data_IF_500493387325
#
_entry.id   IF_500493387325
#
_cell.length_a   1.000
_cell.length_b   1.000
_cell.length_c   1.000
_cell.angle_alpha   90.00
_cell.angle_beta   90.00
_cell.angle_gamma   90.00
#
_symmetry.space_group_name_H-M   'P 1'
#
loop_
_entity.id
_entity.type
_entity.pdbx_description
1 polymer ?
#
# COMPACT_ATOMS: atom_id res chain seq x y z
N UNK A 1 23.25 -44.64 -17.47
CA UNK A 1 24.47 -44.01 -18.32
C UNK A 1 23.34 -42.97 -19.53
N UNK A 2 22.78 -43.75 -20.23
CA UNK A 2 21.77 -43.33 -21.00
C UNK A 2 20.70 -42.10 -20.68
N UNK A 3 20.24 -42.47 -19.67
CA UNK A 3 18.80 -41.68 -19.11
C UNK A 3 19.57 -39.99 -18.43
N UNK A 4 20.64 -40.27 -17.97
CA UNK A 4 21.14 -38.90 -17.47
C UNK A 4 21.87 -37.72 -18.10
N UNK A 5 22.05 -38.44 -19.51
CA UNK A 5 22.21 -37.49 -20.53
C UNK A 5 21.04 -36.62 -21.14
N UNK A 6 19.80 -37.39 -20.92
CA UNK A 6 18.82 -36.51 -21.75
C UNK A 6 18.28 -35.92 -20.64
N UNK A 7 18.50 -36.18 -19.49
CA UNK A 7 18.03 -35.04 -17.90
C UNK A 7 18.46 -33.87 -18.50
N UNK A 8 20.23 -34.03 -18.80
CA UNK A 8 20.77 -32.44 -18.65
C UNK A 8 20.01 -31.81 -19.94
N UNK A 9 20.08 -32.64 -21.29
CA UNK A 9 19.77 -32.11 -22.20
C UNK A 9 18.20 -31.09 -21.93
N UNK A 10 17.17 -31.66 -21.33
CA UNK A 10 15.63 -31.07 -21.25
C UNK A 10 16.16 -30.06 -20.07
N UNK A 11 17.02 -30.03 -19.28
CA UNK A 11 17.01 -29.05 -18.31
C UNK A 11 17.90 -27.94 -19.31
N UNK A 12 18.84 -28.03 -19.81
CA UNK A 12 19.20 -27.20 -20.74
C UNK A 12 18.49 -26.68 -21.61
N UNK A 13 17.50 -27.38 -21.86
CA UNK A 13 16.51 -26.36 -22.74
C UNK A 13 15.40 -25.69 -22.18
N UNK A 14 15.01 -26.32 -21.06
CA UNK A 14 13.98 -25.20 -20.07
C UNK A 14 14.52 -24.15 -20.12
N UNK A 15 16.23 -24.18 -19.46
CA UNK A 15 16.72 -22.65 -18.75
C UNK A 15 16.68 -22.05 -20.22
N UNK A 16 16.85 -22.47 -21.40
CA UNK A 16 16.87 -21.97 -22.51
C UNK A 16 15.62 -21.26 -22.81
N UNK A 17 14.75 -21.74 -22.82
CA UNK A 17 13.13 -21.44 -22.90
C UNK A 17 13.03 -20.22 -21.49
N UNK A 18 13.15 -20.25 -20.15
CA UNK A 18 12.94 -19.40 -19.57
C UNK A 18 13.77 -17.88 -20.17
N UNK A 19 14.90 -17.99 -20.25
CA UNK A 19 15.46 -16.65 -20.62
C UNK A 19 15.27 -15.96 -22.06
N UNK A 20 14.98 -16.77 -22.79
CA UNK A 20 13.55 -16.41 -24.44
C UNK A 20 12.27 -15.75 -23.76
N UNK A 21 12.13 -16.20 -22.77
CA UNK A 21 10.92 -16.09 -22.44
C UNK A 21 11.02 -14.19 -21.24
N UNK A 22 11.80 -14.12 -20.90
CA UNK A 22 12.26 -13.40 -20.10
C UNK A 22 12.88 -12.04 -21.11
N UNK A 23 13.37 -12.51 -21.74
CA UNK A 23 14.00 -11.36 -22.79
C UNK A 23 12.65 -10.93 -23.93
N UNK A 24 11.81 -11.69 -24.20
CA UNK A 24 10.40 -11.28 -24.41
C UNK A 24 9.61 -10.69 -23.95
N UNK A 25 9.57 -10.74 -22.11
CA UNK A 25 8.83 -9.79 -21.45
C UNK A 25 8.95 -8.87 -21.35
N UNK A 26 10.69 -8.88 -21.10
CA UNK A 26 11.64 -7.36 -21.11
C UNK A 26 11.62 -6.55 -22.02
N UNK A 27 11.49 -6.71 -23.70
CA UNK A 27 10.96 -6.34 -24.39
C UNK A 27 9.51 -6.14 -24.61
N UNK A 28 8.53 -6.19 -24.80
CA UNK A 28 7.23 -6.17 -24.20
C UNK A 28 6.85 -4.81 -23.32
N UNK A 29 7.73 -4.82 -22.21
CA UNK A 29 7.36 -3.69 -21.19
C UNK A 29 8.21 -2.88 -21.53
N UNK A 30 9.11 -2.83 -22.09
CA UNK A 30 9.88 -1.52 -22.91
C UNK A 30 8.86 -1.14 -23.75
N UNK A 31 7.98 -1.85 -24.38
CA UNK A 31 7.78 -1.19 -26.22
C UNK A 31 6.34 -0.41 -25.24
N UNK A 32 5.45 -1.18 -24.34
CA UNK A 32 4.39 -0.63 -23.40
C UNK A 32 4.51 0.76 -22.80
N UNK A 33 5.77 0.50 -22.41
CA UNK A 33 6.07 1.92 -21.63
C UNK A 33 6.37 3.03 -22.57
N UNK A 34 7.28 3.10 -23.52
CA UNK A 34 7.36 4.05 -24.76
C UNK A 34 5.64 4.56 -25.24
N UNK A 35 4.30 3.25 -25.71
CA UNK A 35 3.60 3.43 -25.70
C UNK A 35 2.94 4.64 -24.99
N UNK A 36 3.12 4.44 -23.61
CA UNK A 36 2.30 5.10 -22.88
C UNK A 36 3.12 6.49 -22.57
N UNK A 37 4.39 6.40 -22.74
CA UNK A 37 5.20 7.62 -22.47
C UNK A 37 4.43 8.68 -23.67
N UNK A 38 4.39 8.25 -24.60
CA UNK A 38 3.88 9.04 -26.18
C UNK A 38 2.60 9.09 -25.54
N UNK A 39 1.63 8.55 -24.89
CA UNK A 39 0.35 8.92 -24.69
C UNK A 39 0.02 9.84 -24.29
N UNK A 40 0.87 9.97 -22.57
CA UNK A 40 0.81 11.21 -21.78
C UNK A 40 1.17 12.09 -22.37
N UNK A 41 2.41 12.31 -23.14
CA UNK A 41 2.63 13.73 -23.70
C UNK A 41 1.58 14.10 -25.00
N UNK A 42 1.05 12.92 -25.44
CA UNK A 42 -0.25 13.89 -26.04
C UNK A 42 -1.44 14.01 -25.28
N UNK A 43 -1.30 13.54 -24.21
CA UNK A 43 -2.52 13.99 -23.11
C UNK A 43 -2.30 15.65 -22.98
N UNK A 44 -1.14 15.86 -22.71
CA UNK A 44 -0.53 17.03 -21.97
C UNK A 44 -0.66 17.80 -23.46
N UNK A 45 -0.64 17.76 -24.75
CA UNK A 45 -0.24 18.66 -25.22
C UNK A 45 -1.89 18.79 -25.60
N UNK A 46 -3.28 17.99 -25.42
CA UNK A 46 -4.18 18.32 -25.30
C UNK A 46 -4.91 19.21 -24.53
N UNK A 47 -4.46 18.80 -23.39
CA UNK A 47 -4.80 19.21 -22.36
C UNK A 47 -4.55 21.20 -22.01
N UNK A 48 -3.10 21.04 -22.46
CA UNK A 48 -2.49 22.78 -22.79
C UNK A 48 -3.40 23.32 -23.60
N UNK A 49 -3.43 23.16 -24.73
CA UNK A 49 -4.35 23.66 -26.03
C UNK A 49 -6.04 23.85 -25.35
N UNK A 50 -6.76 22.95 -25.19
CA UNK A 50 -7.96 23.22 -24.16
C UNK A 50 -7.44 24.28 -23.17
N UNK A 51 -7.25 24.13 -22.07
CA UNK A 51 -6.60 25.21 -21.36
C UNK A 51 -6.07 26.87 -21.74
N UNK A 52 -5.49 27.07 -23.04
CA UNK A 52 -5.36 28.52 -23.55
C UNK A 52 -6.21 28.96 -24.20
N UNK A 53 -7.87 28.33 -24.28
CA UNK A 53 -8.97 29.30 -24.67
C UNK A 53 -9.47 30.10 -23.57
N UNK A 54 -9.69 31.53 -23.81
CA UNK A 54 -10.22 32.13 -23.08
C UNK A 54 -11.55 31.90 -23.12
N UNK A 55 -11.58 32.10 -21.64
CA UNK A 55 -13.83 31.50 -21.19
C UNK A 55 -14.60 32.21 -21.25
N UNK A 56 -15.39 32.20 -22.43
CA UNK A 56 -16.59 33.15 -22.80
C UNK A 56 -17.49 33.14 -21.96
N UNK A 57 -17.89 31.92 -21.28
CA UNK A 57 -19.56 32.05 -20.58
C UNK A 57 -19.09 31.34 -18.71
N UNK A 58 -19.63 31.31 -18.11
CA UNK A 58 -19.75 30.54 -16.61
C UNK A 58 -19.81 28.74 -17.07
N UNK A 59 -20.26 27.92 -17.96
CA UNK A 59 -20.10 26.86 -18.43
C UNK A 59 -18.68 26.66 -18.77
N UNK A 60 -18.27 27.69 -19.67
CA UNK A 60 -16.70 27.21 -20.18
C UNK A 60 -15.44 27.79 -19.04
N UNK A 61 -16.57 28.36 -18.30
CA UNK A 61 -15.25 28.74 -16.63
C UNK A 61 -14.87 27.17 -15.74
N UNK A 62 -16.22 26.64 -15.72
CA UNK A 62 -16.56 25.25 -14.90
C UNK A 62 -15.70 23.92 -15.96
N UNK A 63 -16.19 24.22 -17.04
CA UNK A 63 -15.09 23.34 -17.52
C UNK A 63 -13.70 23.19 -17.89
N UNK A 64 -13.36 24.56 -17.58
CA UNK A 64 -11.97 24.93 -17.64
C UNK A 64 -11.27 24.25 -16.46
N UNK A 65 -12.19 24.97 -15.21
CA UNK A 65 -11.56 24.13 -13.92
C UNK A 65 -11.49 22.68 -13.74
N UNK A 66 -12.33 22.49 -14.10
CA UNK A 66 -12.12 20.52 -14.47
C UNK A 66 -10.85 20.36 -15.04
N UNK A 67 -10.57 20.34 -15.91
CA UNK A 67 -9.58 20.32 -16.76
C UNK A 67 -8.18 20.79 -16.12
N UNK A 68 -8.53 21.92 -15.16
CA UNK A 68 -7.02 22.14 -14.76
C UNK A 68 -6.82 21.03 -13.46
N UNK A 69 -7.95 20.59 -12.88
CA UNK A 69 -8.20 19.60 -11.46
C UNK A 69 -7.25 18.44 -12.04
N UNK A 70 -7.44 17.74 -13.83
CA UNK A 70 -6.57 16.88 -14.54
C UNK A 70 -5.47 17.20 -14.85
N UNK A 71 -5.19 18.36 -15.01
CA UNK A 71 -3.98 18.99 -15.48
C UNK A 71 -2.83 18.50 -14.20
N UNK A 72 -3.66 18.97 -12.83
CA UNK A 72 -3.04 19.00 -11.51
C UNK A 72 -2.61 17.38 -10.97
N UNK A 73 -3.62 16.63 -11.27
CA UNK A 73 -3.80 15.42 -10.64
C UNK A 73 -2.64 14.51 -11.69
N UNK A 74 -2.53 14.72 -12.73
CA UNK A 74 -1.57 14.09 -13.69
C UNK A 74 -0.02 14.64 -13.30
N UNK A 75 -0.05 16.04 -13.21
CA UNK A 75 1.29 16.33 -12.53
C UNK A 75 2.06 16.20 -11.37
N UNK A 76 1.04 15.99 -10.11
CA UNK A 76 0.69 15.49 -8.84
C UNK A 76 1.60 14.01 -9.14
N UNK A 77 0.63 12.93 -9.76
CA UNK A 77 1.49 11.87 -10.19
C UNK A 77 2.39 11.87 -10.75
N UNK A 78 3.09 12.58 -11.70
CA UNK A 78 3.91 11.94 -12.20
C UNK A 78 5.05 12.73 -11.46
N UNK A 79 5.20 13.76 -10.61
CA UNK A 79 6.37 14.05 -9.34
C UNK A 79 5.82 12.91 -8.14
N UNK A 80 4.91 12.60 -7.89
CA UNK A 80 5.23 11.11 -7.16
C UNK A 80 5.71 9.79 -8.29
N UNK A 81 5.49 9.60 -9.25
CA UNK A 81 6.32 8.88 -10.16
C UNK A 81 7.99 9.27 -9.69
N UNK A 82 8.42 10.45 -10.25
CA UNK A 82 9.64 10.99 -10.37
C UNK A 82 10.63 11.00 -8.58
N UNK A 83 9.52 11.24 -7.59
CA UNK A 83 9.99 11.08 -6.38
C UNK A 83 10.22 9.51 -5.89
N UNK A 84 9.32 8.77 -6.69
CA UNK A 84 8.97 6.81 -6.30
C UNK A 84 10.97 6.70 -7.02
N UNK A 85 10.55 6.86 -8.09
CA UNK A 85 12.04 6.73 -8.97
C UNK A 85 13.47 7.62 -8.51
N UNK A 86 13.13 8.51 -8.04
CA UNK A 86 14.40 9.24 -7.25
C UNK A 86 14.54 8.73 -6.58
N UNK A 87 13.69 8.19 -5.83
CA UNK A 87 13.80 7.16 -4.11
C UNK A 87 14.59 5.60 -4.69
N UNK A 88 13.90 5.04 -5.66
CA UNK A 88 14.27 4.17 -5.93
C UNK A 88 15.97 4.20 -7.01
N UNK A 89 16.11 5.78 -7.29
CA UNK A 89 17.61 6.03 -7.88
C UNK A 89 18.74 6.28 -7.17
N UNK A 90 18.18 6.94 -5.90
CA UNK A 90 19.66 7.25 -5.30
C UNK A 90 20.37 6.13 -4.64
N UNK A 91 21.49 6.75 -4.08
CA UNK A 91 22.38 5.46 -3.96
C UNK A 91 22.48 5.37 -2.88
N UNK A 92 20.74 5.10 -2.06
CA UNK A 92 20.57 3.70 -1.28
C UNK A 92 21.18 2.35 -1.51
N UNK A 93 21.67 1.84 -2.97
CA UNK A 93 22.59 0.68 -2.92
C UNK A 93 22.79 0.58 -1.54
N UNK A 94 22.51 -1.06 -0.99
CA UNK A 94 22.53 -1.33 0.21
C UNK A 94 24.18 -1.09 0.79
N UNK A 95 25.40 -0.56 0.18
CA UNK A 95 26.68 -0.22 0.58
C UNK A 95 26.49 1.23 1.37
N UNK A 96 25.56 1.77 0.71
CA UNK A 96 25.12 3.37 1.38
C UNK A 96 24.38 3.36 2.55
N UNK A 97 23.79 3.05 2.42
CA UNK A 97 22.71 2.42 3.45
C UNK A 97 23.02 1.61 4.64
N UNK A 98 24.40 0.45 4.33
CA UNK A 98 24.56 -0.07 5.39
C UNK A 98 26.02 0.99 5.60
N UNK A 99 26.19 1.77 5.13
CA UNK A 99 27.43 2.61 5.53
C UNK A 99 26.91 4.15 6.69
N UNK A 100 25.49 4.40 6.48
CA UNK A 100 24.45 5.27 7.32
C UNK A 100 23.81 3.94 8.33
N UNK A 101 23.41 2.93 8.45
CA UNK A 101 23.03 2.43 9.16
C UNK A 101 24.12 1.62 10.17
N UNK A 102 25.41 1.28 9.62
CA UNK A 102 26.23 0.54 10.57
C UNK A 102 27.09 2.23 11.25
N UNK A 103 26.95 3.10 10.60
CA UNK A 103 27.87 4.52 11.45
C UNK A 103 26.39 4.53 12.85
N UNK A 104 26.64 3.70 13.70
CA UNK A 104 26.32 3.89 15.26
C UNK A 104 24.88 4.25 15.47
N UNK A 105 23.87 3.10 15.31
CA UNK A 105 22.97 2.97 16.12
C UNK A 105 22.77 1.57 16.24
N UNK A 106 22.82 0.88 17.37
CA UNK A 106 22.52 0.02 17.95
C UNK A 106 21.18 -0.35 17.28
N UNK A 107 20.84 -1.21 16.98
CA UNK A 107 19.09 -1.77 16.78
C UNK A 107 18.31 -1.13 18.00
N UNK A 108 17.32 -0.19 18.02
CA UNK A 108 16.88 0.05 19.10
C UNK A 108 16.05 -1.04 20.08
N UNK A 109 16.23 -1.17 21.11
CA UNK A 109 15.26 -2.21 21.75
C UNK A 109 13.79 -2.57 20.72
N UNK A 110 13.59 -3.66 20.55
CA UNK A 110 12.56 -4.10 19.92
C UNK A 110 10.78 -3.41 20.78
N UNK A 111 10.41 -2.23 20.73
CA UNK A 111 9.07 -1.88 21.29
C UNK A 111 8.10 -2.47 21.26
N UNK A 112 7.88 -3.61 21.20
CA UNK A 112 6.54 -4.13 20.59
C UNK A 112 5.43 -3.64 20.96
N UNK A 113 4.32 -3.47 19.88
CA UNK A 113 2.79 -2.94 20.54
C UNK A 113 2.12 -4.06 21.32
N UNK A 114 1.28 -3.72 22.45
CA UNK A 114 0.72 -5.33 23.44
C UNK A 114 0.23 -6.26 22.70
N UNK A 115 -0.24 -6.14 21.61
CA UNK A 115 -1.13 -6.97 20.78
C UNK A 115 -0.22 -7.68 20.60
N UNK A 116 0.46 -7.48 19.77
CA UNK A 116 1.67 -8.73 19.96
C UNK A 116 2.75 -8.97 20.86
N UNK A 117 1.91 -8.72 22.39
CA UNK A 117 3.49 -10.00 22.88
C UNK A 117 2.98 -11.19 22.78
N UNK A 118 4.03 -11.81 23.39
CA UNK A 118 3.97 -13.51 23.17
C UNK A 118 4.16 -14.16 21.60
N UNK A 119 4.22 -12.98 20.36
CA UNK A 119 3.81 -13.48 18.90
C UNK A 119 5.66 -13.04 17.99
N UNK A 120 6.80 -12.51 19.15
CA UNK A 120 7.82 -11.74 18.50
C UNK A 120 8.30 -12.25 17.97
N UNK A 121 8.44 -14.32 17.33
CA UNK A 121 8.89 -15.00 16.64
C UNK A 121 8.05 -14.89 15.38
N UNK A 122 6.89 -14.77 15.48
CA UNK A 122 6.25 -14.81 14.43
C UNK A 122 6.49 -13.55 13.67
N UNK A 123 6.41 -12.92 14.52
CA UNK A 123 6.36 -10.97 13.79
C UNK A 123 7.29 -10.82 13.28
N UNK A 124 9.01 -11.55 13.97
CA UNK A 124 9.93 -10.80 13.25
C UNK A 124 9.94 -12.00 12.01
N UNK A 125 9.45 -13.29 12.25
CA UNK A 125 9.73 -14.20 10.66
C UNK A 125 8.58 -13.36 9.49
N UNK A 126 7.54 -13.14 10.07
CA UNK A 126 6.54 -12.39 8.87
C UNK A 126 7.32 -10.96 8.09
N UNK A 127 8.15 -9.95 9.08
CA UNK A 127 8.97 -9.05 8.81
C UNK A 127 9.95 -9.42 7.54
N UNK A 128 10.85 -10.76 8.39
CA UNK A 128 11.77 -10.78 7.33
C UNK A 128 11.65 -11.86 6.28
N UNK A 129 9.93 -12.23 6.13
CA UNK A 129 9.17 -12.65 4.68
C UNK A 129 9.08 -11.33 3.90
N UNK A 130 8.73 -10.02 4.42
CA UNK A 130 8.35 -8.89 3.86
C UNK A 130 9.10 -8.34 3.06
N UNK A 131 10.21 -8.18 3.79
CA UNK A 131 11.20 -7.44 3.56
C UNK A 131 12.13 -8.37 2.21
N UNK A 132 12.33 -9.70 2.61
CA UNK A 132 12.25 -9.97 1.19
C UNK A 132 11.53 -10.18 -0.15
N UNK A 133 10.59 -9.49 -0.18
CA UNK A 133 9.74 -9.60 -1.02
C UNK A 133 9.91 -8.23 -1.51
N UNK A 134 10.07 -7.00 -0.22
CA UNK A 134 10.50 -5.78 -0.80
C UNK A 134 11.48 -5.53 -1.51
N UNK A 135 12.62 -6.14 -1.09
CA UNK A 135 14.05 -5.98 -1.58
C UNK A 135 14.34 -7.03 -2.32
N UNK A 136 13.68 -7.93 -2.74
CA UNK A 136 14.16 -9.47 -3.85
C UNK A 136 13.26 -9.99 -4.15
N UNK A 137 11.98 -9.08 -4.68
CA UNK A 137 10.89 -9.00 -5.39
C UNK A 137 11.22 -9.00 -7.25
N UNK A 138 11.10 -10.31 -7.44
CA UNK A 138 11.20 -10.73 -9.28
C UNK A 138 10.59 -9.06 -10.07
N UNK A 139 9.86 -8.37 -9.51
CA UNK A 139 9.56 -7.43 -10.40
C UNK A 139 8.88 -6.35 -9.33
N UNK A 140 8.44 -5.04 -9.82
CA UNK A 140 7.79 -3.93 -8.84
C UNK A 140 6.69 -4.21 -8.20
N UNK A 141 5.64 -4.78 -8.65
CA UNK A 141 3.89 -5.49 -8.72
C UNK A 141 4.43 -6.59 -7.24
N UNK A 142 5.53 -7.51 -7.27
CA UNK A 142 5.61 -8.22 -6.04
C UNK A 142 5.95 -7.65 -4.61
N UNK A 143 7.13 -6.33 -5.16
CA UNK A 143 7.48 -5.38 -4.41
C UNK A 143 6.41 -4.51 -3.34
N UNK A 144 5.97 -4.16 -4.42
CA UNK A 144 4.13 -3.69 -4.11
C UNK A 144 3.15 -4.72 -3.20
N UNK A 145 2.83 -5.66 -3.32
CA UNK A 145 2.46 -6.62 -2.69
C UNK A 145 2.82 -6.89 -1.16
N UNK A 146 4.89 -6.50 -1.12
CA UNK A 146 5.03 -6.69 -0.01
C UNK A 146 4.77 -5.52 0.74
N UNK A 147 4.92 -4.65 0.97
CA UNK A 147 4.67 -2.97 1.25
C UNK A 147 4.06 -3.12 2.94
N UNK A 148 2.64 -3.18 2.64
CA UNK A 148 1.90 -3.34 3.77
C UNK A 148 2.21 -4.03 4.45
N UNK A 149 2.34 -5.39 4.48
CA UNK A 149 3.11 -6.35 5.78
C UNK A 149 4.59 -5.91 5.76
N UNK A 150 5.43 -5.18 5.40
CA UNK A 150 6.55 -4.57 5.93
C UNK A 150 5.82 -3.59 7.16
N UNK A 151 5.00 -2.99 6.49
CA UNK A 151 4.45 -1.18 7.07
C UNK A 151 3.91 -2.05 8.48
N UNK A 152 3.21 -2.98 8.61
CA UNK A 152 2.57 -3.43 9.57
C UNK A 152 3.38 -4.02 10.87
N UNK A 153 4.14 -4.90 10.01
CA UNK A 153 5.50 -5.62 10.96
C UNK A 153 6.42 -4.00 11.22
N UNK A 154 6.87 -3.48 10.66
CA UNK A 154 7.16 -2.21 11.60
C UNK A 154 7.05 -1.46 12.22
N UNK A 155 5.50 -1.56 12.21
CA UNK A 155 4.77 -0.54 13.04
C UNK A 155 4.60 -1.24 14.49
N UNK A 156 3.97 -2.03 14.34
CA UNK A 156 4.16 -3.68 15.58
C UNK A 156 5.33 -4.16 16.19
N UNK A 157 6.70 -3.81 15.49
CA UNK A 157 7.31 -3.64 16.45
C UNK A 157 8.41 -2.15 16.70
N UNK A 158 7.41 -1.15 16.91
CA UNK A 158 8.16 0.11 17.41
C UNK A 158 8.53 0.78 15.96
N UNK A 159 8.79 0.65 14.80
CA UNK A 159 9.62 1.09 13.65
C UNK A 159 8.64 2.30 12.89
N UNK A 160 8.24 2.91 13.92
CA UNK A 160 7.41 4.03 13.48
C UNK A 160 7.67 4.67 12.10
N UNK A 161 8.95 5.73 12.05
CA UNK A 161 9.50 5.83 10.73
C UNK A 161 9.66 4.56 9.36
N UNK A 162 10.29 3.63 9.52
CA UNK A 162 10.24 2.32 8.56
C UNK A 162 8.70 2.30 8.14
N UNK A 163 7.43 2.09 9.18
CA UNK A 163 6.66 1.96 8.54
C UNK A 163 6.10 2.95 8.09
N UNK A 164 5.61 4.51 8.21
CA UNK A 164 5.69 5.32 7.18
C UNK A 164 5.46 5.29 6.12
N UNK A 165 7.59 4.91 5.70
CA UNK A 165 7.96 4.66 4.68
C UNK A 165 6.77 3.63 3.56
N UNK A 166 6.98 2.81 3.98
CA UNK A 166 6.34 1.61 3.41
C UNK A 166 4.83 2.05 3.12
N UNK A 167 3.95 2.65 4.05
CA UNK A 167 2.81 2.71 3.83
C UNK A 167 2.42 3.55 2.90
N UNK A 168 3.01 4.99 2.69
CA UNK A 168 3.88 5.97 1.67
C UNK A 168 3.70 5.36 0.44
N UNK A 169 4.98 4.89 0.23
CA UNK A 169 5.51 3.55 -1.10
C UNK A 169 4.15 2.88 -1.77
N UNK A 170 3.37 2.26 -0.90
CA UNK A 170 2.75 1.36 -0.86
C UNK A 170 1.14 1.95 -1.78
N UNK A 171 1.12 3.18 -1.41
CA UNK A 171 -0.15 4.48 -1.93
C UNK A 171 0.76 4.96 -2.82
N UNK A 172 1.81 5.32 -2.97
CA UNK A 172 2.38 5.91 -4.16
C UNK A 172 2.37 4.54 -5.52
N UNK A 173 2.50 3.49 -4.52
CA UNK A 173 2.80 2.48 -6.07
C UNK A 173 1.31 2.04 -6.97
N UNK A 174 0.10 1.91 -5.63
CA UNK A 174 -1.24 1.60 -6.01
C UNK A 174 -1.86 2.35 -6.59
N UNK A 175 -1.33 3.84 -6.89
CA UNK A 175 -1.86 4.83 -8.20
C UNK A 175 -1.78 4.26 -9.68
N UNK A 176 -0.27 3.15 -9.63
CA UNK A 176 0.20 2.73 -10.30
C UNK A 176 -0.39 1.27 -11.38
N UNK A 177 -0.91 1.05 -10.11
CA UNK A 177 -1.24 -0.83 -10.43
C UNK A 177 -2.60 -0.90 -10.30
N UNK A 178 -3.39 0.15 -10.04
CA UNK A 178 -5.39 0.16 -10.11
C UNK A 178 -5.63 0.77 -10.84
N UNK A 179 -4.40 1.10 -12.62
CA UNK A 179 -4.91 1.66 -13.25
C UNK A 179 -6.56 2.10 -13.30
N UNK A 180 -7.05 3.18 -12.51
CA UNK A 180 -8.49 3.56 -12.74
C UNK A 180 -9.40 2.48 -12.28
N UNK A 181 -9.41 1.04 -12.27
CA UNK A 181 -10.51 -0.23 -11.61
C UNK A 181 -9.72 -0.33 -10.42
N UNK A 182 -10.85 0.55 -9.11
CA UNK A 182 -10.89 -0.29 -7.62
C UNK A 182 -11.20 -1.41 -7.52
N UNK A 183 -11.93 -1.80 -8.06
CA UNK A 183 -11.64 -3.85 -8.19
C UNK A 183 -10.06 -4.68 -8.55
N UNK A 184 -9.70 -3.79 -8.87
CA UNK A 184 -7.96 -4.24 -9.57
C UNK A 184 -7.02 -3.41 -8.27
N UNK A 185 -7.48 -2.69 -7.62
CA UNK A 185 -6.35 -2.13 -6.58
C UNK A 185 -6.25 -4.00 -5.36
N UNK A 186 -5.15 -3.91 -4.92
CA UNK A 186 -4.93 -4.82 -3.46
C UNK A 186 -5.49 -4.23 -2.64
N UNK A 187 -6.56 -4.57 -2.23
CA UNK A 187 -7.87 -4.19 -1.15
C UNK A 187 -7.07 -4.26 0.11
N UNK A 188 -6.35 -5.35 0.29
CA UNK A 188 -5.08 -5.80 1.48
C UNK A 188 -4.23 -4.47 1.58
N UNK A 189 -3.42 -3.74 0.45
CA UNK A 189 -2.53 -3.34 0.61
C UNK A 189 -3.01 -2.28 0.91
N UNK A 190 -3.94 -1.37 0.38
CA UNK A 190 -4.85 0.26 0.17
C UNK A 190 -5.47 0.14 2.03
N UNK A 191 -5.50 -0.56 2.29
CA UNK A 191 -6.61 -1.19 3.80
C UNK A 191 -5.18 -0.55 4.81
N UNK A 192 -4.67 -1.95 4.21
CA UNK A 192 -3.35 -1.85 5.34
C UNK A 192 -2.81 -0.57 5.48
N UNK A 193 -1.97 -0.22 4.42
CA UNK A 193 -1.43 1.09 4.24
C UNK A 193 -1.84 2.78 4.73
N UNK A 194 -3.53 2.01 5.04
CA UNK A 194 -4.29 3.61 5.28
C UNK A 194 -4.33 3.31 7.39
N UNK A 195 -4.35 1.73 7.57
CA UNK A 195 -4.40 1.54 8.74
C UNK A 195 -3.09 2.38 9.70
N UNK A 196 -1.76 1.63 8.93
CA UNK A 196 -0.50 2.00 9.45
C UNK A 196 -0.20 3.68 9.61
N UNK A 197 -0.48 4.88 8.69
CA UNK A 197 -0.83 5.78 8.53
C UNK A 197 -1.62 6.45 9.83
N UNK A 198 -2.66 6.02 9.74
CA UNK A 198 -3.89 6.51 10.77
C UNK A 198 -3.48 6.22 12.49
N UNK A 199 -2.63 5.16 12.17
CA UNK A 199 -2.37 4.60 13.43
C UNK A 199 -0.95 5.38 14.33
N UNK A 200 0.08 5.63 13.18
CA UNK A 200 1.02 6.68 13.13
C UNK A 200 0.17 7.76 13.48
N UNK A 201 -0.66 8.69 12.78
CA UNK A 201 -1.43 9.77 13.71
C UNK A 201 -2.21 9.87 14.72
N UNK A 202 -2.82 8.84 15.29
CA UNK A 202 -2.70 8.32 16.68
C UNK A 202 -1.64 9.25 17.54
N UNK A 203 -0.21 7.90 17.12
CA UNK A 203 0.86 8.47 18.21
C UNK A 203 1.20 9.61 18.00
N UNK A 204 0.98 10.66 17.24
CA UNK A 204 1.50 12.33 16.91
C UNK A 204 0.01 12.79 17.39
N UNK A 205 -1.12 12.31 17.85
CA UNK A 205 -1.67 13.49 18.40
C UNK A 205 -3.08 13.80 17.01
N UNK A 206 -2.51 13.48 15.97
CA UNK A 206 -3.50 14.06 14.86
C UNK A 206 -4.41 13.17 14.74
N UNK A 207 -5.25 13.03 15.70
CA UNK A 207 -6.64 12.34 15.47
C UNK A 207 -7.42 12.62 14.09
N UNK A 208 -7.71 13.57 13.81
CA UNK A 208 -8.65 13.99 12.32
C UNK A 208 -8.01 12.99 11.20
N UNK A 209 -6.55 13.33 11.20
CA UNK A 209 -6.18 12.43 10.29
C UNK A 209 -6.35 11.14 10.44
N UNK A 210 -6.36 10.50 12.33
CA UNK A 210 -6.71 8.98 12.12
C UNK A 210 -7.58 8.76 11.91
N UNK A 211 -9.08 9.54 11.92
CA UNK A 211 -10.14 9.27 11.82
C UNK A 211 -10.20 9.37 9.71
N UNK A 212 -9.91 10.27 8.94
CA UNK A 212 -9.97 10.42 7.77
C UNK A 212 -8.91 8.84 7.55
N UNK A 213 -7.98 8.51 8.02
CA UNK A 213 -7.40 6.87 7.33
C UNK A 213 -8.13 6.14 7.05
N UNK A 214 -8.79 5.58 8.78
CA UNK A 214 -9.87 5.14 9.07
C UNK A 214 -10.68 4.87 7.80
N UNK A 215 -11.77 6.09 7.63
CA UNK A 215 -12.42 5.76 6.75
C UNK A 215 -11.82 5.48 5.11
N UNK A 216 -10.82 5.99 5.14
CA UNK A 216 -10.09 5.36 3.42
C UNK A 216 -9.92 4.32 3.36
N UNK A 217 -9.49 3.27 4.99
CA UNK A 217 -9.11 2.12 5.19
C UNK A 217 -11.19 1.22 4.40
N UNK A 218 -12.18 1.75 5.28
CA UNK A 218 -13.49 1.07 5.05
C UNK A 218 -13.98 1.68 3.48
N UNK A 219 -13.45 2.78 3.02
CA UNK A 219 -13.73 2.88 1.10
C UNK A 219 -13.42 1.63 0.44
N UNK A 220 -12.53 0.78 0.69
CA UNK A 220 -12.25 0.18 -0.09
C UNK A 220 -12.74 -1.09 -0.71
N UNK A 221 -12.79 -1.21 -1.73
CA UNK A 221 -13.28 -2.78 -2.89
C UNK A 221 -13.31 -4.08 -1.95
N UNK A 222 -12.78 -4.07 -1.14
CA UNK A 222 -12.31 -5.48 -0.35
C UNK A 222 -11.09 -5.99 -0.91
N UNK A 223 -10.90 -7.45 -0.27
CA UNK A 223 -10.05 -8.31 -0.95
C UNK A 223 -10.55 -9.63 -0.46
N UNK A 224 -9.72 -10.99 -0.87
CA UNK A 224 -10.13 -12.37 -0.66
C UNK A 224 -10.25 -12.61 1.03
N UNK A 225 -9.04 -11.73 1.57
CA UNK A 225 -8.37 -12.10 3.02
C UNK A 225 -9.27 -10.74 3.87
N UNK A 226 -9.84 -9.87 3.26
CA UNK A 226 -10.71 -9.08 3.84
C UNK A 226 -12.46 -9.49 3.99
N UNK A 227 -12.39 -9.96 3.04
CA UNK A 227 -13.68 -10.89 2.84
C UNK A 227 -14.00 -12.43 3.67
N UNK A 228 -12.76 -12.79 4.32
CA UNK A 228 -13.22 -13.59 4.65
C UNK A 228 -12.18 -13.41 6.30
N UNK A 229 -11.42 -13.04 6.73
CA UNK A 229 -10.50 -13.04 8.31
C UNK A 229 -11.22 -11.54 8.52
N UNK A 230 -11.76 -10.39 7.95
CA UNK A 230 -12.37 -9.15 8.27
C UNK A 230 -11.33 -8.17 7.89
N UNK A 231 -11.50 -7.45 8.41
CA UNK A 231 -10.55 -5.99 8.36
C UNK A 231 -9.75 -5.78 9.81
N UNK A 232 -8.31 -5.65 9.93
CA UNK A 232 -7.79 -5.60 11.02
C UNK A 232 -8.35 -4.05 11.58
N UNK A 233 -8.28 -4.48 12.97
CA UNK A 233 -9.46 -3.10 14.17
C UNK A 233 -7.97 -2.18 14.75
N UNK A 234 -6.97 -2.55 14.56
CA UNK A 234 -5.94 -1.73 15.24
C UNK A 234 -6.17 -0.53 15.41
N UNK A 235 -6.23 0.34 14.34
CA UNK A 235 -6.62 1.95 14.23
C UNK A 235 -8.12 2.22 14.99
N UNK A 236 -9.30 1.27 14.68
CA UNK A 236 -10.33 1.49 15.69
C UNK A 236 -10.40 1.21 16.79
N UNK A 237 -9.45 0.26 17.45
CA UNK A 237 -9.22 -0.16 18.76
C UNK A 237 -8.36 1.50 19.48
N UNK A 238 -7.48 1.75 18.37
CA UNK A 238 -6.22 3.73 19.38
C UNK A 238 -7.42 4.44 18.71
N UNK A 239 -8.32 4.64 17.98
CA UNK A 239 -9.19 5.71 18.12
C UNK A 239 -10.64 5.66 19.19
N UNK A 240 -11.50 4.88 19.61
CA UNK A 240 -11.68 4.11 20.48
C UNK A 240 -11.05 4.35 21.93
N UNK A 241 -9.83 4.42 22.04
CA UNK A 241 -9.11 4.58 23.60
C UNK A 241 -9.10 6.44 23.58
N UNK A 242 -9.27 7.27 22.57
CA UNK A 242 -8.96 8.67 22.32
C UNK A 242 -10.32 8.94 22.12
N UNK A 243 -11.34 8.17 22.61
CA UNK A 243 -12.68 8.76 23.18
C UNK A 243 -13.81 9.21 21.43
N UNK A 244 -13.41 8.33 20.23
CA UNK A 244 -13.60 8.26 18.76
C UNK A 244 -14.55 7.42 18.19
N UNK A 245 -15.62 7.08 19.07
CA UNK A 245 -16.62 6.06 18.73
C UNK A 245 -17.19 6.69 17.36
N UNK A 246 -17.61 7.89 17.19
CA UNK A 246 -18.54 7.88 16.00
C UNK A 246 -17.95 7.37 14.59
N UNK A 247 -16.59 7.66 14.05
CA UNK A 247 -15.89 7.72 12.92
C UNK A 247 -15.78 5.66 13.09
N UNK A 248 -15.12 5.24 14.04
CA UNK A 248 -15.11 3.85 14.33
C UNK A 248 -16.92 2.92 14.00
N UNK A 249 -17.43 3.31 14.71
CA UNK A 249 -19.41 3.19 14.32
C UNK A 249 -19.67 2.96 12.54
N UNK A 250 -19.31 4.51 12.31
CA UNK A 250 -19.19 4.54 10.51
C UNK A 250 -18.42 3.81 9.78
N UNK A 251 -16.89 3.33 10.01
CA UNK A 251 -16.17 2.24 9.58
C UNK A 251 -16.74 0.83 9.69
N UNK A 252 -17.33 0.82 10.66
CA UNK A 252 -18.14 -0.28 11.01
C UNK A 252 -18.87 -1.11 9.72
N UNK A 253 -20.13 0.08 9.49
CA UNK A 253 -21.01 0.02 8.33
C UNK A 253 -20.22 0.01 6.94
N UNK A 254 -18.92 0.66 6.42
CA UNK A 254 -17.85 0.81 5.74
C UNK A 254 -17.48 -0.80 5.48
N UNK A 255 -17.00 -1.27 6.81
CA UNK A 255 -16.49 -2.93 6.19
C UNK A 255 -17.62 -3.93 6.18
N UNK A 256 -19.09 -3.22 5.86
CA UNK A 256 -20.50 -4.66 6.06
C UNK A 256 -20.20 -4.98 4.63
N UNK A 257 -19.95 -4.20 3.84
CA UNK A 257 -19.84 -3.93 2.02
C UNK A 257 -18.40 -4.68 1.42
N UNK A 258 -17.60 -5.54 2.22
CA UNK A 258 -16.43 -6.16 1.94
C UNK A 258 -16.13 -7.53 2.74
N UNK A 259 -17.15 -7.54 3.96
CA UNK A 259 -16.84 -8.27 4.97
C UNK A 259 -18.25 -9.07 5.77
N UNK A 260 -19.49 -8.74 4.93
CA UNK A 260 -20.40 -9.43 4.37
C UNK A 260 -21.58 -8.97 6.07
N UNK A 261 -22.52 -9.72 6.60
CA UNK A 261 -23.40 -9.94 7.42
C UNK A 261 -22.74 -10.48 8.47
N UNK A 262 -21.27 -9.97 9.31
CA UNK A 262 -20.41 -10.54 10.16
C UNK A 262 -21.15 -9.95 11.57
N UNK A 263 -21.28 -11.38 12.10
CA UNK A 263 -22.02 -11.38 13.75
C UNK A 263 -20.65 -10.51 14.30
N UNK A 264 -19.92 -10.34 13.87
CA UNK A 264 -18.89 -9.60 15.36
C UNK A 264 -19.15 -8.07 15.33
N UNK A 265 -19.75 -7.51 13.54
CA UNK A 265 -19.85 -6.13 13.45
C UNK A 265 -20.80 -5.82 14.21
N UNK A 266 -21.83 -6.42 14.64
CA UNK A 266 -23.00 -6.07 15.19
C UNK A 266 -22.97 -5.97 17.24
N UNK A 267 -21.87 -6.83 17.06
CA UNK A 267 -21.60 -7.31 18.65
C UNK A 267 -20.45 -6.14 19.06
N UNK A 268 -19.30 -5.83 18.14
CA UNK A 268 -18.88 -4.76 18.40
C UNK A 268 -19.53 -3.62 18.26
N UNK A 269 -20.29 -3.23 17.50
CA UNK A 269 -21.16 -1.82 17.41
C UNK A 269 -22.10 -1.53 18.76
N UNK A 270 -22.63 -2.57 19.21
CA UNK A 270 -23.08 -3.18 20.23
C UNK A 270 -22.44 -2.39 21.31
N UNK A 271 -21.34 -2.44 21.78
CA UNK A 271 -20.54 -2.33 22.67
C UNK A 271 -19.74 -0.89 22.91
N UNK A 272 -19.45 -0.56 21.61
CA UNK A 272 -19.09 0.87 20.87
C UNK A 272 -20.18 1.82 21.65
N UNK A 273 -21.30 1.34 21.07
CA UNK A 273 -22.55 2.20 21.65
C UNK A 273 -22.56 2.27 23.12
N UNK A 274 -22.25 1.20 23.46
CA UNK A 274 -22.57 1.37 25.34
C UNK A 274 -21.37 1.44 25.77
N UNK A 275 -20.50 2.35 25.23
CA UNK A 275 -19.35 3.16 25.65
C UNK A 275 -18.09 2.00 25.98
N UNK A 276 -17.82 0.94 25.43
CA UNK A 276 -16.98 -0.01 25.58
C UNK A 276 -15.85 -0.20 24.48
N UNK A 277 -14.72 -0.48 24.57
CA UNK A 277 -13.95 -1.24 23.46
C UNK A 277 -14.14 -2.49 23.45
N UNK A 278 -14.56 -2.99 22.14
CA UNK A 278 -15.07 -4.26 21.57
C UNK A 278 -13.49 -5.19 22.37
N UNK A 279 -13.48 -5.93 22.65
CA UNK A 279 -12.56 -7.37 22.16
C UNK A 279 -12.46 -7.80 20.69
N UNK A 280 -11.66 -7.07 19.83
CA UNK A 280 -10.87 -7.28 18.91
C UNK A 280 -10.67 -8.82 18.35
N UNK A 281 -9.62 -9.18 19.21
CA UNK A 281 -9.21 -10.32 19.27
C UNK A 281 -8.08 -10.18 18.13
N UNK A 282 -8.16 -11.86 17.25
CA UNK A 282 -7.23 -11.96 16.11
C UNK A 282 -7.39 -10.28 15.00
N UNK A 283 -8.53 -9.71 15.07
CA UNK A 283 -8.30 -8.53 14.16
C UNK A 283 -7.54 -7.28 14.53
N UNK A 284 -6.45 -7.39 15.63
CA UNK A 284 -5.56 -6.53 15.89
C UNK A 284 -4.07 -6.87 15.45
N UNK A 285 -4.22 -8.36 14.96
CA UNK A 285 -2.51 -8.78 14.87
C UNK A 285 -2.44 -8.95 12.85
N UNK A 286 -3.25 -9.53 12.53
CA UNK A 286 -3.34 -10.04 10.98
C UNK A 286 -2.78 -8.47 10.53
#
# INVERSE_FOLDING_TARGET
MKSFRLLIIILGAAVVFALVAMVWQARTIRNLRTEEAALREDLRSTLAVALDKTPTSAAEQAQRERLELIKLRHETRDLRERLAEARAQQPTGFKGLIRSLLSSHATPPLHLRPEYKGLEKNLTNTYAQAMRGVNNGTNEYVRFLSLHTAAKTSLAMGRTEEARRFAEDAMTLNEKYSHGSPEKASGDVVHDANLVLGRIAVEEGRLEDAKRHLLAAGHNTGSPVLGSFGPNMGLAKDLLEHGEPATVLEYFELCRKFWGENAKLDEWKKEVEAGRIPDFGGNLIY
#
